data_IF_410750953457
#
_entry.id   IF_410750953457
#
_cell.length_a   1.000
_cell.length_b   1.000
_cell.length_c   1.000
_cell.angle_alpha   90.00
_cell.angle_beta   90.00
_cell.angle_gamma   90.00
#
_symmetry.space_group_name_H-M   'P 1'
#
loop_
_entity.id
_entity.type
_entity.pdbx_description
1 polymer ?
#
# COMPACT_ATOMS: atom_id res chain seq x y z
N UNK A 1 -53.59 -79.31 -35.76
CA UNK A 1 -54.60 -78.23 -36.07
C UNK A 1 -54.08 -77.14 -35.34
N UNK A 2 -54.20 -76.11 -36.40
CA UNK A 2 -52.95 -75.10 -36.25
C UNK A 2 -54.25 -73.70 -36.01
N UNK A 3 -53.87 -73.04 -35.08
CA UNK A 3 -54.12 -71.91 -34.65
C UNK A 3 -53.16 -70.73 -35.00
N UNK A 4 -53.58 -70.08 -36.02
CA UNK A 4 -52.42 -68.53 -36.45
C UNK A 4 -52.88 -67.68 -35.45
N UNK A 5 -51.91 -67.02 -34.64
CA UNK A 5 -52.07 -65.77 -34.15
C UNK A 5 -51.89 -64.74 -35.02
N UNK A 6 -52.33 -63.68 -35.21
CA UNK A 6 -52.78 -62.29 -35.97
C UNK A 6 -51.80 -61.59 -34.98
N UNK A 7 -50.86 -61.05 -35.57
CA UNK A 7 -49.93 -60.07 -34.52
C UNK A 7 -50.36 -58.52 -35.27
N UNK A 8 -50.70 -58.08 -34.50
CA UNK A 8 -51.31 -56.52 -34.91
C UNK A 8 -50.39 -55.91 -34.80
N UNK A 9 -49.50 -54.92 -35.59
CA UNK A 9 -48.86 -54.07 -35.20
C UNK A 9 -49.09 -52.76 -34.69
N UNK A 10 -49.05 -52.51 -33.50
CA UNK A 10 -48.86 -50.73 -33.28
C UNK A 10 -47.51 -50.27 -33.37
N UNK A 11 -47.84 -49.05 -34.30
CA UNK A 11 -47.09 -48.02 -34.97
C UNK A 11 -46.34 -47.27 -33.55
N UNK A 12 -45.18 -47.85 -32.91
CA UNK A 12 -44.44 -46.48 -31.91
C UNK A 12 -44.68 -45.49 -32.34
N UNK A 13 -45.64 -44.49 -32.29
CA UNK A 13 -45.20 -43.24 -32.10
C UNK A 13 -44.49 -42.77 -30.73
N UNK A 14 -42.90 -42.53 -31.54
CA UNK A 14 -41.82 -42.22 -30.77
C UNK A 14 -42.09 -40.48 -30.98
N UNK A 15 -42.77 -40.46 -29.33
CA UNK A 15 -42.14 -38.96 -29.22
C UNK A 15 -41.53 -38.50 -28.37
N UNK A 16 -40.69 -38.00 -29.48
CA UNK A 16 -39.36 -37.13 -29.57
C UNK A 16 -39.63 -35.90 -28.68
N UNK A 17 -39.11 -35.66 -27.22
CA UNK A 17 -39.70 -35.01 -26.37
C UNK A 17 -38.01 -34.52 -26.28
N UNK A 18 -38.01 -33.74 -27.46
CA UNK A 18 -37.26 -32.66 -27.97
C UNK A 18 -37.28 -31.59 -26.65
N UNK A 19 -36.21 -31.76 -25.51
CA UNK A 19 -36.28 -31.00 -24.17
C UNK A 19 -35.02 -29.65 -24.97
N UNK A 20 -35.19 -28.95 -25.17
CA UNK A 20 -34.56 -27.38 -25.78
C UNK A 20 -34.20 -26.65 -24.49
N UNK A 21 -32.68 -27.66 -23.82
CA UNK A 21 -31.94 -27.02 -23.16
C UNK A 21 -31.70 -25.74 -23.66
N UNK A 22 -32.07 -24.48 -23.69
CA UNK A 22 -32.02 -23.08 -23.90
C UNK A 22 -30.57 -22.74 -22.83
N UNK A 23 -29.62 -23.50 -23.44
CA UNK A 23 -28.47 -22.96 -22.22
C UNK A 23 -27.86 -21.45 -22.62
N UNK A 24 -28.70 -20.37 -21.70
CA UNK A 24 -28.33 -19.34 -21.26
C UNK A 24 -26.83 -19.15 -21.32
N UNK A 25 -26.84 -19.26 -22.42
CA UNK A 25 -25.06 -18.83 -22.08
C UNK A 25 -25.04 -17.31 -21.62
N UNK A 26 -24.55 -17.15 -20.64
CA UNK A 26 -24.54 -16.08 -19.26
C UNK A 26 -23.27 -15.73 -20.50
N UNK A 27 -22.91 -14.77 -21.42
CA UNK A 27 -21.75 -14.35 -22.08
C UNK A 27 -21.15 -13.14 -20.99
N UNK A 28 -20.36 -13.84 -19.93
CA UNK A 28 -19.48 -13.17 -18.90
C UNK A 28 -18.81 -12.23 -20.20
N UNK A 29 -19.35 -10.75 -20.00
CA UNK A 29 -17.76 -9.82 -20.91
C UNK A 29 -16.54 -9.71 -20.02
N UNK A 30 -16.02 -11.14 -20.04
CA UNK A 30 -15.05 -11.41 -19.32
C UNK A 30 -14.03 -10.43 -19.82
N UNK A 31 -13.23 -9.44 -19.19
CA UNK A 31 -11.94 -8.62 -19.66
C UNK A 31 -10.76 -10.07 -20.37
N UNK A 32 -10.71 -9.16 -21.86
CA UNK A 32 -9.98 -10.90 -22.28
C UNK A 32 -8.41 -10.49 -21.60
N UNK A 33 -7.99 -11.59 -20.53
CA UNK A 33 -6.71 -11.76 -20.54
C UNK A 33 -5.67 -11.87 -21.35
N UNK A 34 -4.86 -10.85 -20.93
CA UNK A 34 -3.49 -11.47 -22.21
C UNK A 34 -3.32 -12.48 -22.02
N UNK A 35 -2.43 -13.37 -22.48
CA UNK A 35 -2.30 -14.79 -22.50
C UNK A 35 -0.83 -14.86 -21.52
N UNK A 36 0.32 -13.38 -21.84
CA UNK A 36 0.78 -13.22 -21.10
C UNK A 36 0.72 -12.66 -20.20
N UNK A 37 1.16 -12.32 -18.88
CA UNK A 37 0.97 -11.35 -17.78
C UNK A 37 2.04 -10.41 -17.49
N UNK A 38 1.10 -9.54 -17.82
CA UNK A 38 2.78 -8.15 -17.91
C UNK A 38 3.61 -8.32 -16.38
N UNK A 39 2.99 -8.52 -15.39
CA UNK A 39 3.24 -8.81 -14.21
C UNK A 39 4.92 -10.11 -14.14
N UNK A 40 5.75 -9.51 -13.85
CA UNK A 40 6.92 -10.24 -13.30
C UNK A 40 7.08 -10.25 -11.30
N UNK A 41 6.76 -12.14 -10.94
CA UNK A 41 6.80 -12.26 -9.98
C UNK A 41 8.46 -12.26 -9.35
N UNK A 42 8.78 -11.27 -8.16
CA UNK A 42 10.35 -10.90 -7.96
C UNK A 42 10.02 -12.06 -6.44
N UNK A 43 10.88 -12.97 -6.06
CA UNK A 43 10.64 -14.15 -4.85
C UNK A 43 11.46 -13.50 -4.42
N UNK A 44 11.57 -13.48 -2.49
CA UNK A 44 12.48 -13.10 -1.57
C UNK A 44 12.98 -13.78 -0.69
N UNK A 45 13.61 -14.36 -0.48
CA UNK A 45 14.00 -15.25 0.76
C UNK A 45 13.44 -15.34 2.18
N UNK A 46 13.52 -14.20 2.24
CA UNK A 46 13.22 -13.16 3.94
C UNK A 46 11.32 -13.53 3.93
N UNK A 47 10.64 -13.97 4.66
CA UNK A 47 9.44 -14.33 5.30
C UNK A 47 8.80 -13.21 5.99
N UNK A 48 9.14 -11.99 5.98
CA UNK A 48 9.10 -10.79 6.30
C UNK A 48 7.50 -10.30 4.71
N UNK A 49 7.42 -9.45 5.54
CA UNK A 49 5.94 -8.64 4.46
C UNK A 49 6.33 -7.62 3.98
N UNK A 50 6.48 -7.49 2.34
CA UNK A 50 6.84 -6.16 2.00
C UNK A 50 5.98 -4.94 2.66
N UNK A 51 5.57 -3.39 3.09
CA UNK A 51 4.81 -2.69 3.15
C UNK A 51 4.46 -1.58 2.46
N UNK A 52 5.65 -1.03 2.15
CA UNK A 52 6.20 -0.22 1.04
C UNK A 52 7.58 -0.34 0.29
N UNK A 53 7.51 0.62 -0.87
CA UNK A 53 8.57 1.14 -2.45
C UNK A 53 8.11 2.08 -2.74
N UNK A 54 9.09 2.50 -2.21
CA UNK A 54 9.66 4.47 -3.00
C UNK A 54 11.07 3.99 -4.24
N UNK A 55 10.94 4.85 -4.89
CA UNK A 55 12.38 4.99 -5.92
C UNK A 55 12.79 6.31 -5.73
N UNK A 56 14.10 6.91 -6.08
CA UNK A 56 14.74 7.82 -6.04
C UNK A 56 14.89 8.36 -7.02
N UNK A 57 15.34 7.19 -8.34
CA UNK A 57 14.92 7.10 -9.59
C UNK A 57 14.67 6.16 -10.52
N UNK A 58 14.67 5.90 -11.98
CA UNK A 58 14.24 4.99 -12.61
C UNK A 58 14.97 3.57 -12.15
N UNK A 59 15.78 3.58 -11.70
CA UNK A 59 16.74 2.27 -11.06
C UNK A 59 16.90 2.26 -9.71
N UNK A 60 17.19 3.22 -8.67
CA UNK A 60 17.39 3.34 -7.46
C UNK A 60 16.21 3.56 -6.71
N UNK A 61 16.09 2.27 -5.91
CA UNK A 61 14.62 2.25 -4.74
C UNK A 61 15.14 1.53 -3.74
N UNK A 62 14.24 1.48 -2.53
CA UNK A 62 13.96 0.85 -1.89
C UNK A 62 12.66 0.24 -1.33
N UNK A 63 12.54 -0.93 -0.72
CA UNK A 63 11.23 -1.60 -0.20
C UNK A 63 11.76 -1.96 1.44
N UNK A 64 10.49 -1.57 2.01
CA UNK A 64 10.93 -1.77 3.55
C UNK A 64 9.45 -2.44 4.05
N UNK A 65 9.67 -3.14 5.04
CA UNK A 65 8.04 -4.00 5.62
C UNK A 65 8.57 -4.38 6.97
N UNK A 66 7.88 -5.73 7.47
CA UNK A 66 8.00 -5.96 8.94
C UNK A 66 9.36 -6.96 9.07
N UNK A 67 9.81 -7.40 10.28
CA UNK A 67 10.53 -7.58 10.57
C UNK A 67 12.04 -7.21 10.55
N UNK A 68 11.88 -5.70 10.57
CA UNK A 68 12.84 -4.71 9.57
C UNK A 68 13.70 -4.78 8.56
N UNK A 69 12.64 -5.39 7.70
CA UNK A 69 12.96 -5.77 6.19
C UNK A 69 13.25 -4.16 5.51
N UNK A 70 14.17 -4.08 5.18
CA UNK A 70 14.76 -3.29 4.10
C UNK A 70 15.82 -3.70 3.62
N UNK A 71 15.17 -3.28 1.58
CA UNK A 71 15.97 -4.17 0.74
C UNK A 71 16.35 -2.52 -0.61
N UNK A 72 17.23 -2.63 -1.13
CA UNK A 72 17.76 -2.09 -1.95
C UNK A 72 18.09 -2.63 -3.39
N UNK A 73 17.76 -1.93 -4.32
CA UNK A 73 17.65 -1.81 -5.90
C UNK A 73 17.92 -1.41 -6.66
N UNK A 74 19.14 -1.25 -7.91
CA UNK A 74 20.19 -0.62 -8.60
C UNK A 74 19.84 -0.75 -9.73
N UNK A 75 18.52 -1.50 -10.43
CA UNK A 75 18.02 -1.94 -11.70
C UNK A 75 16.71 -1.88 -11.83
N UNK A 76 16.06 -0.99 -11.32
CA UNK A 76 14.80 -0.80 -11.19
C UNK A 76 13.44 -1.67 -10.63
N UNK A 77 14.18 -2.13 -9.66
CA UNK A 77 13.46 -3.45 -8.92
C UNK A 77 13.02 -4.81 -9.39
N UNK A 78 14.40 -5.36 -10.09
CA UNK A 78 14.43 -5.99 -11.28
C UNK A 78 15.17 -7.06 -9.94
N UNK A 79 16.07 -6.61 -9.28
CA UNK A 79 17.37 -7.19 -8.33
C UNK A 79 17.09 -7.06 -6.87
N UNK A 80 16.85 -6.98 -5.79
CA UNK A 80 17.06 -6.45 -4.57
C UNK A 80 17.88 -7.14 -3.33
N UNK A 81 18.46 -6.31 -3.00
CA UNK A 81 19.61 -6.65 -1.38
C UNK A 81 19.08 -6.10 -0.35
N UNK A 82 19.02 -6.81 0.09
CA UNK A 82 18.94 -7.04 1.79
C UNK A 82 19.98 -6.19 2.29
N UNK A 83 19.40 -5.04 2.72
CA UNK A 83 20.48 -4.16 3.68
C UNK A 83 20.13 -4.06 5.23
N UNK A 84 20.80 -3.61 6.05
CA UNK A 84 20.15 -3.47 7.63
C UNK A 84 20.40 -1.73 8.23
N UNK A 85 19.66 -1.59 8.46
CA UNK A 85 19.58 -0.28 9.54
C UNK A 85 20.45 -0.55 11.00
N UNK A 86 20.76 0.65 11.31
CA UNK A 86 21.56 0.76 12.32
C UNK A 86 20.61 0.68 13.79
N UNK A 87 19.57 -0.08 13.88
CA UNK A 87 19.06 -0.72 15.00
C UNK A 87 19.51 -1.98 15.84
N UNK A 88 19.20 -2.06 17.06
CA UNK A 88 19.65 -3.17 17.74
C UNK A 88 18.25 -4.24 17.56
N UNK A 89 18.90 -5.42 17.14
CA UNK A 89 18.54 -6.38 16.92
C UNK A 89 16.83 -7.11 17.69
N UNK A 90 17.25 -6.85 18.83
CA UNK A 90 16.22 -6.83 19.91
C UNK A 90 14.98 -5.90 19.59
N UNK A 91 14.96 -4.73 18.84
CA UNK A 91 13.86 -3.67 18.36
C UNK A 91 13.25 -4.26 17.38
N UNK A 92 12.38 -5.12 16.89
CA UNK A 92 11.66 -5.68 16.02
C UNK A 92 10.61 -4.50 15.64
N UNK A 93 10.91 -3.27 14.99
CA UNK A 93 10.44 -2.99 14.20
C UNK A 93 9.34 -3.35 12.98
N UNK A 94 8.46 -2.66 12.89
CA UNK A 94 7.33 -3.36 11.20
C UNK A 94 8.02 -1.87 10.50
N UNK A 95 8.80 -1.44 9.25
CA UNK A 95 8.76 -0.28 8.70
C UNK A 95 7.70 -0.41 8.26
N UNK A 96 7.21 0.53 7.89
CA UNK A 96 5.83 1.45 7.34
C UNK A 96 5.74 1.58 6.18
N UNK A 97 6.82 3.16 6.14
CA UNK A 97 6.80 3.86 4.68
C UNK A 97 7.64 4.82 4.27
N UNK A 98 8.11 4.76 3.56
CA UNK A 98 9.34 5.46 3.56
C UNK A 98 9.43 6.36 1.97
N UNK A 99 9.66 7.30 1.95
CA UNK A 99 9.55 8.40 0.69
C UNK A 99 10.97 9.05 0.49
N UNK A 100 11.39 9.49 -0.49
CA UNK A 100 12.26 10.31 -1.14
C UNK A 100 12.24 11.10 -2.25
N UNK A 101 13.18 12.55 -1.80
CA UNK A 101 12.79 13.33 -2.86
C UNK A 101 14.70 13.72 -3.14
N UNK A 102 15.08 13.09 -4.07
CA UNK A 102 16.54 13.49 -4.46
C UNK A 102 17.81 12.46 -3.75
N UNK A 103 18.34 13.12 -3.16
CA UNK A 103 18.97 12.43 -2.03
C UNK A 103 18.26 12.37 -0.54
N UNK A 104 17.88 12.95 -0.27
CA UNK A 104 17.01 13.21 1.03
C UNK A 104 16.01 11.97 0.68
N UNK A 105 15.92 11.46 1.93
CA UNK A 105 14.69 10.36 2.27
C UNK A 105 14.37 9.95 3.32
N UNK A 106 13.52 9.61 4.13
CA UNK A 106 12.64 9.35 5.66
C UNK A 106 12.25 8.00 5.54
N UNK A 107 12.12 7.50 6.54
CA UNK A 107 11.51 5.63 7.04
C UNK A 107 11.49 6.04 8.09
N UNK A 108 10.03 5.61 8.28
CA UNK A 108 8.96 5.59 9.46
C UNK A 108 9.17 3.97 9.72
N UNK A 109 9.07 3.90 10.82
CA UNK A 109 7.68 2.42 11.58
C UNK A 109 7.30 2.55 12.90
N UNK A 110 6.70 1.16 13.27
CA UNK A 110 6.17 1.06 14.61
C UNK A 110 7.06 0.01 15.34
N UNK A 111 7.08 0.25 16.88
CA UNK A 111 6.87 1.41 17.60
C UNK A 111 7.94 2.47 17.16
N UNK A 112 6.94 3.74 17.40
CA UNK A 112 7.70 5.09 17.44
C UNK A 112 8.82 4.86 16.67
N UNK A 113 9.17 4.47 14.98
CA UNK A 113 10.48 5.24 14.67
C UNK A 113 10.89 6.16 13.53
N UNK A 114 11.90 7.24 13.71
CA UNK A 114 12.04 7.94 12.55
C UNK A 114 13.17 8.05 12.07
N UNK A 115 13.29 7.69 10.61
CA UNK A 115 15.33 7.61 10.40
C UNK A 115 15.07 8.64 8.86
N UNK A 116 16.20 9.29 9.06
CA UNK A 116 16.27 10.37 7.78
C UNK A 116 17.86 10.05 6.79
N UNK A 117 18.03 10.42 5.98
CA UNK A 117 18.81 9.93 4.99
C UNK A 117 19.10 11.51 4.76
N UNK A 118 20.39 12.24 4.02
CA UNK A 118 20.54 12.93 3.18
C UNK A 118 21.60 12.19 1.80
N UNK A 119 21.95 11.12 1.83
CA UNK A 119 22.77 10.54 1.03
C UNK A 119 22.50 9.32 0.31
N UNK A 120 20.82 9.34 -0.59
CA UNK A 120 20.13 8.48 -1.14
C UNK A 120 20.07 6.58 -0.16
N UNK A 121 19.78 6.82 0.92
CA UNK A 121 19.79 5.82 1.65
C UNK A 121 21.19 5.05 2.04
N UNK A 122 22.32 5.88 1.80
CA UNK A 122 23.69 5.28 1.92
C UNK A 122 23.74 5.04 3.57
N UNK A 123 23.67 6.11 4.36
CA UNK A 123 23.44 6.35 5.52
C UNK A 123 22.38 6.69 5.94
N UNK A 124 21.85 6.09 7.21
CA UNK A 124 20.56 6.37 7.81
C UNK A 124 20.87 6.97 9.32
N UNK A 125 19.77 7.59 9.68
CA UNK A 125 20.30 8.72 11.22
C UNK A 125 19.10 8.38 11.59
N UNK A 126 18.61 7.78 12.91
CA UNK A 126 17.50 8.01 13.44
C UNK A 126 17.48 9.03 14.11
N UNK A 127 16.30 9.07 14.66
CA UNK A 127 15.24 10.62 15.03
C UNK A 127 14.75 10.62 16.45
N UNK A 128 14.50 11.24 17.19
CA UNK A 128 13.96 11.55 18.18
C UNK A 128 12.75 12.05 17.95
N UNK A 129 11.61 11.60 18.04
CA UNK A 129 10.16 11.95 17.76
C UNK A 129 9.87 12.49 18.91
N UNK A 130 10.26 12.54 20.30
CA UNK A 130 9.51 13.17 21.73
C UNK A 130 8.17 12.68 21.78
N UNK A 131 7.70 12.84 22.26
CA UNK A 131 6.12 12.33 22.33
C UNK A 131 5.00 13.22 21.74
N UNK A 132 4.98 12.66 20.57
CA UNK A 132 3.95 12.35 19.66
C UNK A 132 2.47 12.03 19.85
N UNK A 133 1.19 12.55 19.65
CA UNK A 133 0.04 11.75 19.61
C UNK A 133 0.42 10.47 18.60
N UNK A 134 -0.25 9.12 19.04
CA UNK A 134 -0.22 8.45 18.28
C UNK A 134 1.12 8.11 17.58
N UNK A 135 1.07 7.06 16.43
CA UNK A 135 2.37 6.16 16.37
C UNK A 135 2.94 6.93 14.73
N UNK A 136 4.19 6.86 14.66
CA UNK A 136 4.05 7.17 12.96
C UNK A 136 3.53 6.39 11.96
N UNK A 137 2.98 6.40 11.11
CA UNK A 137 1.88 6.30 10.13
C UNK A 137 1.87 5.82 8.32
N UNK A 138 2.66 7.70 8.00
CA UNK A 138 3.18 8.32 6.81
C UNK A 138 3.66 8.87 7.09
N UNK A 139 4.81 9.09 5.99
CA UNK A 139 6.06 10.27 6.06
C UNK A 139 5.75 10.72 4.73
N UNK A 140 6.15 12.05 4.35
CA UNK A 140 6.35 12.79 3.16
C UNK A 140 7.50 13.54 3.14
N UNK A 141 8.66 13.47 2.21
CA UNK A 141 9.92 14.08 2.27
C UNK A 141 9.07 15.58 1.26
N UNK A 142 9.13 16.38 1.53
CA UNK A 142 8.87 17.64 0.60
C UNK A 142 9.74 18.45 0.35
N UNK A 143 10.88 18.68 0.80
CA UNK A 143 12.05 19.51 0.27
C UNK A 143 13.80 19.42 1.33
N UNK A 144 14.72 19.40 0.92
CA UNK A 144 16.02 19.39 1.77
C UNK A 144 15.44 19.87 3.23
N UNK A 145 15.58 19.15 4.05
CA UNK A 145 15.55 18.65 5.82
C UNK A 145 13.99 19.44 5.82
N UNK A 146 13.00 19.39 5.23
CA UNK A 146 11.68 19.16 5.13
C UNK A 146 10.67 18.22 5.22
N UNK A 147 10.01 17.56 6.14
CA UNK A 147 9.20 16.65 6.08
C UNK A 147 8.15 16.76 6.67
N UNK A 148 6.68 15.70 6.50
CA UNK A 148 5.58 15.69 6.87
C UNK A 148 5.59 14.53 7.16
N UNK A 149 4.62 14.72 8.19
CA UNK A 149 4.34 12.85 9.18
C UNK A 149 3.26 12.89 9.60
N UNK A 150 2.62 11.92 9.49
CA UNK A 150 1.17 11.22 9.82
C UNK A 150 1.02 10.73 11.06
N UNK A 151 0.51 10.49 12.06
CA UNK A 151 0.06 9.42 12.87
C UNK A 151 -0.92 8.78 12.77
N UNK A 152 -0.90 7.60 13.75
CA UNK A 152 -2.24 6.78 13.64
C UNK A 152 -3.37 7.45 14.33
N UNK A 153 -3.44 8.73 15.20
CA UNK A 153 -4.45 9.34 15.21
C UNK A 153 -4.80 10.69 14.62
N UNK A 154 -4.28 10.23 13.29
CA UNK A 154 -4.04 11.59 12.63
C UNK A 154 -3.98 12.84 12.85
N UNK A 155 -2.99 13.21 13.66
CA UNK A 155 -2.28 14.22 13.96
C UNK A 155 -0.96 14.58 13.12
N UNK A 156 -1.19 15.84 12.36
CA UNK A 156 -0.30 16.08 10.87
C UNK A 156 1.13 16.79 12.16
N UNK A 157 2.46 16.40 11.41
CA UNK A 157 3.55 16.85 12.09
C UNK A 157 4.47 17.58 10.62
N UNK A 158 5.13 18.49 10.70
CA UNK A 158 6.14 18.77 9.88
C UNK A 158 7.50 19.14 10.21
N UNK A 159 8.46 18.76 9.87
CA UNK A 159 10.18 19.55 10.28
C UNK A 159 10.64 20.35 8.97
N UNK A 160 11.46 21.21 8.96
CA UNK A 160 12.05 22.31 8.75
C UNK A 160 13.52 22.20 8.93
N UNK A 161 13.74 21.71 9.68
CA UNK A 161 15.49 20.94 10.22
C UNK A 161 15.75 20.11 10.37
N UNK A 162 15.38 19.25 9.27
CA UNK A 162 16.08 17.75 8.91
C UNK A 162 15.45 16.65 10.45
N UNK A 163 14.46 17.24 10.98
CA UNK A 163 13.65 16.52 12.30
C UNK A 163 14.16 16.79 13.76
N UNK A 164 15.37 17.60 13.54
CA UNK A 164 15.17 18.07 14.84
C UNK A 164 14.08 18.71 15.66
N UNK A 165 13.54 18.96 15.55
CA UNK A 165 11.94 19.80 15.89
C UNK A 165 11.17 19.77 14.80
N UNK A 166 9.91 19.11 15.30
CA UNK A 166 8.60 19.10 14.91
C UNK A 166 7.51 20.05 15.25
N UNK A 167 6.56 20.39 14.43
CA UNK A 167 5.83 21.46 14.96
C UNK A 167 4.51 20.78 14.22
N UNK A 168 3.11 20.41 15.33
CA UNK A 168 2.27 19.76 14.75
C UNK A 168 0.99 21.16 13.79
N UNK A 169 0.99 20.52 12.69
CA UNK A 169 0.12 21.58 11.54
C UNK A 169 -1.12 21.10 11.93
N UNK A 170 -1.32 20.06 12.39
CA UNK A 170 -3.07 19.38 12.76
C UNK A 170 -3.00 18.37 14.04
N UNK A 171 -3.41 19.34 14.98
CA UNK A 171 -2.88 18.42 16.42
C UNK A 171 -3.73 17.94 17.28
N UNK A 172 -4.80 17.97 16.96
CA UNK A 172 -5.99 17.49 17.29
C UNK A 172 -6.67 16.88 16.25
N UNK A 173 -6.55 15.71 16.21
CA UNK A 173 -6.95 13.87 15.52
C UNK A 173 -8.14 14.00 15.56
N UNK A 174 -9.02 14.28 17.05
CA UNK A 174 -10.30 14.33 16.91
C UNK A 174 -11.19 13.08 16.57
N UNK A 175 -12.39 13.00 16.53
CA UNK A 175 -13.49 12.16 16.46
C UNK A 175 -13.60 11.27 15.46
N UNK A 176 -12.43 11.56 14.63
CA UNK A 176 -12.62 11.44 13.41
C UNK A 176 -12.23 9.87 12.79
N UNK A 177 -11.78 8.81 12.85
CA UNK A 177 -10.55 8.25 13.10
C UNK A 177 -9.58 8.42 12.83
N UNK A 178 -8.82 7.42 12.66
CA UNK A 178 -7.31 7.47 12.42
C UNK A 178 -7.06 7.51 10.80
N UNK A 179 -6.06 8.45 10.20
CA UNK A 179 -5.97 8.19 8.99
C UNK A 179 -5.58 6.99 8.09
N UNK A 180 -6.07 6.41 6.69
CA UNK A 180 -5.87 5.36 6.52
C UNK A 180 -4.78 5.69 5.14
N UNK A 181 -5.50 7.40 4.47
CA UNK A 181 -4.35 7.44 3.75
C UNK A 181 -4.42 9.01 3.53
N UNK A 182 -3.07 9.72 2.99
CA UNK A 182 -2.99 11.47 3.38
C UNK A 182 -2.66 11.56 2.36
N UNK A 183 -2.79 12.80 1.39
CA UNK A 183 -2.13 13.39 0.32
C UNK A 183 -2.22 14.50 0.44
N UNK A 184 -1.11 15.12 0.11
CA UNK A 184 -1.13 17.43 0.00
C UNK A 184 -1.02 17.27 -1.86
N UNK A 185 -1.92 18.66 -1.98
CA UNK A 185 -2.28 18.72 -2.55
C UNK A 185 -1.39 19.86 -3.21
N UNK A 186 -1.26 20.34 -4.78
CA UNK A 186 -0.56 21.25 -5.19
C UNK A 186 -0.99 22.72 -4.31
N UNK A 187 -1.53 23.11 -3.74
CA UNK A 187 -2.13 24.18 -3.05
C UNK A 187 -1.44 23.84 -1.75
N UNK A 188 -0.61 22.96 -1.14
CA UNK A 188 -0.36 22.35 0.20
C UNK A 188 -0.96 22.04 0.69
N UNK A 189 -2.62 22.31 0.56
CA UNK A 189 -3.75 21.87 1.79
C UNK A 189 -3.88 20.03 1.80
N UNK A 190 -3.89 19.34 2.25
CA UNK A 190 -4.42 18.08 3.02
C UNK A 190 -5.55 17.33 2.52
N UNK A 191 -5.39 16.40 1.97
CA UNK A 191 -6.61 15.20 1.51
C UNK A 191 -6.24 13.99 1.99
N UNK A 192 -7.83 13.46 3.17
CA UNK A 192 -7.01 12.17 3.68
C UNK A 192 -8.53 11.60 3.51
N UNK A 193 -8.55 10.02 3.95
CA UNK A 193 -9.66 9.61 4.25
C UNK A 193 -9.28 8.29 5.83
N UNK A 194 -10.67 8.54 6.33
CA UNK A 194 -10.14 7.86 7.63
C UNK A 194 -10.53 6.63 7.83
N UNK A 195 -10.16 6.09 8.79
CA UNK A 195 -11.06 4.60 8.46
C UNK A 195 -12.25 4.53 9.25
N UNK A 196 -12.98 5.41 9.14
CA UNK A 196 -14.23 5.38 9.23
C UNK A 196 -14.90 5.88 7.95
N UNK A 197 -14.05 5.77 7.15
CA UNK A 197 -14.92 6.05 5.49
C UNK A 197 -14.81 7.84 5.60
N UNK A 198 -14.64 8.63 6.24
CA UNK A 198 -15.03 9.89 5.71
C UNK A 198 -13.94 10.15 5.30
N UNK A 199 -14.08 11.23 4.83
CA UNK A 199 -13.29 12.11 3.44
C UNK A 199 -13.24 13.55 4.15
N UNK A 200 -12.01 14.06 4.28
CA UNK A 200 -11.20 15.20 5.20
C UNK A 200 -9.98 15.99 4.28
N UNK A 201 -10.21 16.98 4.01
CA UNK A 201 -9.14 18.34 3.40
C UNK A 201 -9.28 19.56 4.56
N UNK A 202 -8.06 20.39 4.35
CA UNK A 202 -7.88 21.32 5.22
C UNK A 202 -7.95 22.58 4.03
N UNK A 203 -8.34 23.62 4.80
CA UNK A 203 -8.67 24.49 3.25
C UNK A 203 -7.89 25.72 3.16
N UNK A 204 -6.83 25.89 4.44
CA UNK A 204 -5.39 26.25 4.11
C UNK A 204 -4.59 25.86 5.16
N UNK A 205 -3.06 26.11 4.87
CA UNK A 205 -2.11 25.19 5.53
C UNK A 205 -1.70 26.17 6.71
N UNK A 206 -2.16 25.79 7.94
CA UNK A 206 -2.03 26.34 9.06
C UNK A 206 -3.40 26.36 9.61
N UNK A 207 -4.05 26.93 9.16
CA UNK A 207 -5.72 27.46 9.54
C UNK A 207 -6.14 26.26 10.53
N UNK A 208 -6.65 26.86 11.94
CA UNK A 208 -7.38 26.07 12.71
C UNK A 208 -8.63 25.51 12.14
N UNK A 209 -9.02 24.51 11.09
CA UNK A 209 -10.29 23.61 11.05
C UNK A 209 -10.96 22.83 11.94
N UNK A 210 -11.15 23.70 11.91
CA UNK A 210 -12.19 23.25 12.75
C UNK A 210 -13.42 22.82 12.83
#
# INVERSE_FOLDING_TARGET
MSMKKFLTSIPNLLLTFTLCFILSSCSSTGVKMSESSPWETIQFEDQSNALDIDFIDNNHGFLVGSNRLIMESNDGGKSWEKRSLDIAAEENFRLLDIDFKGSEGWLIGQPSLVMHTIDEGKNWTRLSLGKLPGQPFLVSTVDDGVAELATTSAAIYTTSNSGETWEAKVSDPSEQGGIRDLRRTSNGDYVSVSSLGNFFSTLESGSDTX
#
